data_IF_295792356573
#
_entry.id   IF_295792356573
#
_cell.length_a   1.000
_cell.length_b   1.000
_cell.length_c   1.000
_cell.angle_alpha   90.00
_cell.angle_beta   90.00
_cell.angle_gamma   90.00
#
_symmetry.space_group_name_H-M   'P 1'
#
loop_
_entity.id
_entity.type
_entity.pdbx_description
1 polymer ?
#
# COMPACT_ATOMS: atom_id res chain seq x y z
N UNK A 1 26.41 -46.92 7.09
CA UNK A 1 25.48 -48.33 6.31
C UNK A 1 24.13 -47.87 5.51
N UNK A 2 24.21 -48.20 5.00
CA UNK A 2 23.03 -48.57 3.73
C UNK A 2 22.69 -49.79 3.57
N UNK A 3 21.65 -50.34 2.98
CA UNK A 3 20.65 -50.04 2.45
C UNK A 3 19.22 -50.76 2.36
N UNK A 4 18.69 -49.94 1.30
CA UNK A 4 17.47 -50.93 0.36
C UNK A 4 16.37 -51.02 0.76
N UNK A 5 14.93 -50.99 -0.29
CA UNK A 5 15.00 -51.80 -1.46
C UNK A 5 13.47 -51.11 -2.41
N UNK A 6 13.15 -50.77 -2.82
CA UNK A 6 12.26 -50.76 -4.06
C UNK A 6 11.09 -51.94 -4.42
N UNK A 7 10.24 -51.48 -4.21
CA UNK A 7 8.62 -52.06 -5.11
C UNK A 7 8.35 -51.50 -5.86
N UNK A 8 8.41 -51.78 -7.40
CA UNK A 8 6.91 -51.57 -8.33
C UNK A 8 6.01 -52.22 -8.32
N UNK A 9 4.80 -52.26 -8.67
CA UNK A 9 3.48 -53.07 -9.00
C UNK A 9 2.65 -52.25 -10.11
N UNK A 10 2.79 -52.86 -11.38
CA UNK A 10 2.43 -52.59 -12.86
C UNK A 10 0.63 -53.20 -12.45
N UNK A 11 -0.40 -52.40 -12.77
CA UNK A 11 -1.77 -53.29 -12.76
C UNK A 11 -2.35 -52.67 -13.95
N UNK A 12 -2.47 -53.27 -14.60
CA UNK A 12 -3.00 -53.14 -16.05
C UNK A 12 -5.23 -53.10 -15.79
N UNK A 13 -5.45 -52.38 -17.17
CA UNK A 13 -6.75 -51.89 -17.65
C UNK A 13 -7.50 -53.41 -17.52
N UNK A 14 -9.13 -53.18 -17.54
CA UNK A 14 -9.53 -53.57 -19.16
C UNK A 14 -10.66 -52.22 -19.45
N UNK A 15 -10.65 -52.53 -20.99
CA UNK A 15 -11.55 -51.97 -21.62
C UNK A 15 -12.81 -52.73 -21.41
N UNK A 16 -14.03 -51.93 -21.28
CA UNK A 16 -15.18 -51.90 -21.95
C UNK A 16 -15.57 -50.65 -22.96
N UNK A 17 -16.04 -51.84 -23.62
CA UNK A 17 -16.77 -51.44 -25.36
C UNK A 17 -18.54 -50.89 -24.89
N UNK A 18 -18.81 -50.21 -25.13
CA UNK A 18 -20.67 -50.07 -24.78
C UNK A 18 -21.09 -49.27 -25.81
N UNK A 19 -21.19 -49.89 -27.48
CA UNK A 19 -21.85 -48.99 -28.36
C UNK A 19 -23.35 -48.82 -27.82
N UNK A 20 -23.86 -47.38 -28.11
CA UNK A 20 -25.47 -47.05 -28.13
C UNK A 20 -25.51 -45.71 -29.19
N UNK A 21 -26.54 -46.32 -30.03
CA UNK A 21 -26.78 -45.62 -31.67
C UNK A 21 -27.30 -44.14 -30.82
N UNK A 22 -28.03 -43.41 -31.98
CA UNK A 22 -28.21 -42.23 -31.61
C UNK A 22 -29.93 -42.11 -31.68
N UNK A 23 -30.99 -41.92 -30.72
CA UNK A 23 -32.07 -41.04 -30.78
C UNK A 23 -32.36 -39.82 -30.01
N UNK A 24 -33.17 -38.88 -31.40
CA UNK A 24 -33.83 -38.08 -31.27
C UNK A 24 -33.32 -36.77 -30.61
N UNK A 25 -33.97 -35.78 -32.33
CA UNK A 25 -33.52 -33.85 -31.52
C UNK A 25 -34.64 -33.76 -30.42
N UNK A 26 -34.48 -33.09 -29.32
CA UNK A 26 -35.32 -32.27 -29.02
C UNK A 26 -34.94 -30.88 -29.35
N UNK A 27 -36.00 -29.41 -28.95
CA UNK A 27 -35.74 -28.04 -29.31
C UNK A 27 -34.76 -27.63 -28.19
N UNK A 28 -33.73 -26.59 -28.49
CA UNK A 28 -33.19 -26.17 -28.01
C UNK A 28 -33.83 -25.03 -26.73
N UNK A 29 -33.99 -25.10 -25.61
CA UNK A 29 -34.29 -24.24 -24.93
C UNK A 29 -33.28 -23.17 -24.90
N UNK A 30 -33.72 -21.73 -25.25
CA UNK A 30 -33.17 -20.48 -25.60
C UNK A 30 -33.10 -19.52 -23.99
N UNK A 31 -31.46 -20.48 -23.65
CA UNK A 31 -31.04 -20.32 -22.24
C UNK A 31 -30.16 -18.75 -22.97
N UNK A 32 -31.14 -17.69 -22.81
CA UNK A 32 -30.22 -15.92 -22.53
C UNK A 32 -29.42 -15.95 -21.18
N UNK A 33 -28.27 -16.76 -21.29
CA UNK A 33 -26.90 -15.69 -20.77
C UNK A 33 -27.04 -14.96 -20.79
N UNK A 34 -27.80 -14.25 -19.30
CA UNK A 34 -27.53 -12.72 -18.88
C UNK A 34 -26.12 -12.86 -18.84
N UNK A 35 -24.96 -12.19 -19.60
CA UNK A 35 -23.85 -11.40 -19.67
C UNK A 35 -24.11 -10.32 -18.08
N UNK A 36 -23.63 -11.20 -17.14
CA UNK A 36 -23.64 -9.86 -16.23
C UNK A 36 -21.89 -9.09 -16.41
N UNK A 37 -22.32 -7.85 -17.30
CA UNK A 37 -21.36 -7.31 -17.49
C UNK A 37 -20.69 -6.72 -16.12
N UNK A 38 -19.65 -7.08 -16.10
CA UNK A 38 -18.70 -6.72 -14.55
C UNK A 38 -18.69 -5.04 -14.75
N UNK A 39 -18.50 -4.09 -13.88
CA UNK A 39 -18.34 -2.87 -14.42
C UNK A 39 -17.09 -2.72 -14.77
N UNK A 40 -16.64 -2.00 -15.59
CA UNK A 40 -15.50 -1.70 -16.01
C UNK A 40 -14.52 -1.05 -15.31
N UNK A 41 -13.57 -1.42 -14.97
CA UNK A 41 -12.45 -1.41 -13.89
C UNK A 41 -12.54 0.33 -14.42
N UNK A 42 -12.29 1.30 -13.45
CA UNK A 42 -12.09 2.30 -13.84
C UNK A 42 -10.00 2.47 -14.04
N UNK A 43 -9.75 3.26 -14.94
CA UNK A 43 -8.61 3.33 -15.17
C UNK A 43 -8.24 4.57 -13.87
N UNK A 44 -6.45 4.42 -13.75
CA UNK A 44 -5.88 5.19 -13.06
C UNK A 44 -5.73 6.85 -13.26
N UNK A 45 -5.68 8.31 -12.76
CA UNK A 45 -5.86 8.92 -13.61
C UNK A 45 -4.80 9.62 -12.68
N UNK A 46 -4.41 10.68 -12.79
CA UNK A 46 -3.56 11.80 -12.28
C UNK A 46 -3.92 13.06 -11.75
N UNK A 47 -3.77 11.90 -10.18
CA UNK A 47 -4.59 12.88 -8.73
C UNK A 47 -3.76 13.96 -8.25
N UNK A 48 -2.63 14.15 -8.06
CA UNK A 48 -2.15 15.29 -7.71
C UNK A 48 -0.66 15.77 -8.44
N UNK A 49 -0.59 16.47 -8.90
CA UNK A 49 1.53 16.50 -8.87
C UNK A 49 2.13 17.54 -7.75
N UNK A 50 3.34 17.33 -7.47
CA UNK A 50 4.05 18.22 -6.44
C UNK A 50 5.51 17.89 -7.28
N UNK A 51 6.52 18.87 -6.63
CA UNK A 51 7.51 18.97 -6.90
C UNK A 51 8.32 19.50 -5.73
N UNK A 52 9.40 18.92 -5.78
CA UNK A 52 10.51 18.40 -4.73
C UNK A 52 11.80 19.16 -5.09
N UNK A 53 12.02 20.46 -4.61
CA UNK A 53 13.46 21.21 -4.90
C UNK A 53 14.27 20.25 -4.36
N UNK A 54 15.48 19.97 -5.12
CA UNK A 54 17.03 19.63 -4.90
C UNK A 54 17.95 20.40 -4.75
N UNK A 55 18.88 20.49 -3.42
CA UNK A 55 19.63 22.00 -3.01
C UNK A 55 20.87 22.67 -4.41
N UNK A 56 20.75 21.67 -5.41
CA UNK A 56 21.16 21.99 -6.66
C UNK A 56 20.50 22.71 -7.46
N UNK A 57 19.57 23.18 -7.48
CA UNK A 57 18.62 23.82 -8.39
C UNK A 57 18.60 23.16 -9.35
N UNK A 58 17.85 21.65 -8.81
CA UNK A 58 17.36 20.78 -9.84
C UNK A 58 15.72 20.27 -9.01
N UNK A 59 15.16 20.20 -9.89
CA UNK A 59 13.58 20.03 -9.18
C UNK A 59 12.90 18.39 -9.81
N UNK A 60 12.65 17.71 -8.82
CA UNK A 60 11.57 16.81 -9.50
C UNK A 60 10.37 16.67 -8.99
N UNK A 61 9.60 16.44 -9.99
CA UNK A 61 8.00 16.37 -10.48
C UNK A 61 7.68 14.88 -10.09
N UNK A 62 6.40 14.99 -9.10
CA UNK A 62 5.92 13.50 -8.15
C UNK A 62 4.47 13.56 -8.78
N UNK A 63 4.35 12.65 -9.21
CA UNK A 63 2.50 12.63 -10.27
C UNK A 63 1.88 11.09 -9.86
N UNK A 64 1.13 11.86 -9.12
CA UNK A 64 0.21 10.85 -8.06
C UNK A 64 -0.48 9.96 -8.69
N UNK A 65 -0.58 8.88 -9.24
CA UNK A 65 -1.76 7.98 -9.59
C UNK A 65 -2.39 7.37 -8.83
N UNK A 66 -4.11 7.28 -9.11
CA UNK A 66 -4.89 6.73 -9.00
C UNK A 66 -6.20 6.90 -9.31
N UNK A 67 -7.51 6.48 -8.36
CA UNK A 67 -8.67 6.73 -8.83
C UNK A 67 -9.89 7.09 -7.86
N UNK A 68 -11.05 8.01 -8.00
CA UNK A 68 -11.84 8.28 -7.43
C UNK A 68 -12.62 6.37 -6.96
N UNK A 69 -12.42 5.85 -5.92
CA UNK A 69 -13.25 4.45 -5.35
C UNK A 69 -14.62 4.78 -5.41
N UNK A 70 -15.46 4.99 -5.00
CA UNK A 70 -16.45 5.25 -5.30
C UNK A 70 -17.43 6.89 -5.88
N UNK A 71 -18.51 6.65 -6.73
CA UNK A 71 -19.08 7.57 -7.20
C UNK A 71 -19.69 8.79 -6.17
N UNK A 72 -20.43 8.20 -5.29
CA UNK A 72 -21.30 8.86 -4.37
C UNK A 72 -20.29 9.30 -3.23
N UNK A 73 -18.80 9.29 -2.81
CA UNK A 73 -18.39 9.45 -2.16
C UNK A 73 -16.88 9.64 -2.91
N UNK A 74 -16.40 10.71 -1.90
CA UNK A 74 -15.07 11.78 -2.22
C UNK A 74 -14.00 10.89 -1.44
N UNK A 75 -13.89 9.54 -1.80
CA UNK A 75 -12.76 8.32 -1.57
C UNK A 75 -11.91 8.22 -2.76
N UNK A 76 -10.52 8.91 -2.37
CA UNK A 76 -9.36 8.47 -3.41
C UNK A 76 -8.45 7.38 -2.98
N UNK A 77 -8.22 6.33 -4.30
CA UNK A 77 -7.21 5.25 -3.61
C UNK A 77 -5.68 5.66 -4.68
N UNK A 78 -5.10 6.09 -3.76
CA UNK A 78 -3.66 5.99 -4.42
C UNK A 78 -2.81 4.23 -4.81
N UNK A 79 -2.18 4.32 -5.91
CA UNK A 79 -1.74 2.82 -6.27
C UNK A 79 -0.42 3.13 -6.81
N UNK A 80 0.25 4.12 -7.45
CA UNK A 80 1.51 4.32 -7.96
C UNK A 80 1.48 6.07 -7.77
N UNK A 81 3.32 6.40 -7.83
CA UNK A 81 3.53 7.81 -7.65
C UNK A 81 4.85 7.42 -9.06
N UNK A 82 5.21 8.35 -9.62
CA UNK A 82 6.20 8.30 -10.40
C UNK A 82 6.66 9.64 -10.51
N UNK A 83 7.74 9.20 -10.71
CA UNK A 83 9.69 10.49 -10.32
C UNK A 83 9.82 10.74 -11.46
N UNK A 84 9.87 11.96 -11.78
CA UNK A 84 10.80 12.73 -12.85
C UNK A 84 11.86 13.75 -12.75
N UNK A 85 12.23 13.96 -13.24
CA UNK A 85 13.67 14.72 -13.09
C UNK A 85 13.14 15.19 -15.06
N UNK A 86 12.79 16.65 -15.59
CA UNK A 86 12.08 17.23 -16.37
C UNK A 86 11.39 15.99 -16.94
N UNK A 87 11.37 15.86 -18.37
CA UNK A 87 10.69 14.68 -18.81
C UNK A 87 11.01 13.04 -18.72
N UNK A 88 11.99 12.59 -18.04
CA UNK A 88 12.79 11.45 -17.37
C UNK A 88 12.13 10.78 -16.59
N UNK A 89 11.17 10.31 -16.85
CA UNK A 89 10.78 9.54 -15.22
C UNK A 89 12.26 8.62 -14.65
N UNK A 90 12.60 8.69 -13.57
CA UNK A 90 13.45 8.54 -12.86
C UNK A 90 13.03 7.00 -11.72
N UNK A 91 12.08 6.79 -11.43
CA UNK A 91 11.27 5.95 -10.17
C UNK A 91 9.82 6.00 -10.62
N UNK A 92 9.07 4.25 -10.24
CA UNK A 92 7.92 4.23 -10.77
C UNK A 92 7.76 3.47 -8.92
N UNK A 93 6.66 3.68 -7.98
CA UNK A 93 6.65 3.16 -6.86
C UNK A 93 5.62 2.73 -6.57
N UNK A 94 5.19 1.73 -6.34
CA UNK A 94 4.11 0.70 -6.33
C UNK A 94 3.30 0.81 -4.61
N UNK A 95 2.72 1.50 -4.35
CA UNK A 95 2.33 1.42 -2.87
C UNK A 95 1.85 0.11 -2.18
N UNK A 96 1.67 -0.97 -3.12
CA UNK A 96 1.23 -1.96 -2.50
C UNK A 96 2.53 -2.73 -1.67
N UNK A 97 3.73 -2.29 -2.42
CA UNK A 97 4.50 -3.25 -2.17
C UNK A 97 4.65 -2.88 -0.20
N UNK A 98 5.00 -1.61 0.06
CA UNK A 98 4.44 -0.89 1.04
C UNK A 98 3.48 -1.51 2.07
N UNK A 99 2.49 -1.66 1.84
CA UNK A 99 1.35 -2.24 2.52
C UNK A 99 2.19 -3.75 2.71
N UNK A 100 2.66 -4.61 1.41
CA UNK A 100 2.98 -6.01 2.14
C UNK A 100 3.80 -6.18 2.89
N UNK A 101 4.51 -4.98 2.98
CA UNK A 101 6.15 -5.10 3.34
C UNK A 101 4.95 -5.10 5.56
N UNK A 102 3.98 -4.20 5.09
CA UNK A 102 3.39 -4.11 6.78
C UNK A 102 2.59 -5.14 7.01
N UNK A 103 2.17 -5.97 6.50
CA UNK A 103 0.99 -6.58 6.32
C UNK A 103 -0.63 -5.97 6.38
N UNK A 104 -0.28 -4.92 5.94
CA UNK A 104 -1.49 -4.21 5.93
C UNK A 104 -2.75 -4.64 4.86
N UNK A 105 -3.92 -4.41 5.55
CA UNK A 105 -5.18 -5.21 4.17
C UNK A 105 -5.10 -3.70 3.44
N UNK A 106 -4.70 -4.16 2.22
CA UNK A 106 -5.24 -2.28 1.20
C UNK A 106 -6.32 -3.67 0.51
N UNK A 107 -7.12 -2.78 -0.40
CA UNK A 107 -7.91 -3.57 -1.28
C UNK A 107 -6.82 -4.54 -2.45
N UNK A 108 -7.30 -5.42 -3.03
CA UNK A 108 -6.92 -6.28 -3.78
C UNK A 108 -6.25 -5.88 -4.74
N UNK A 109 -6.11 -5.21 -5.07
CA UNK A 109 -5.81 -4.15 -6.04
C UNK A 109 -5.06 -3.11 -6.13
N UNK A 110 -4.38 -3.12 -4.86
CA UNK A 110 -3.33 -2.88 -3.95
C UNK A 110 -3.49 -0.58 -4.01
N UNK A 111 -4.70 -0.28 -3.96
CA UNK A 111 -4.72 1.41 -3.71
C UNK A 111 -5.33 1.45 -2.30
N UNK A 112 -4.56 2.48 -1.61
CA UNK A 112 -4.73 3.28 -0.75
C UNK A 112 -6.13 3.59 -0.22
N UNK A 113 -6.73 4.28 1.03
CA UNK A 113 -7.73 5.12 1.04
C UNK A 113 -7.90 6.55 1.62
N UNK A 114 -8.42 7.34 0.55
CA UNK A 114 -8.00 9.06 1.24
C UNK A 114 -9.05 9.36 0.86
N UNK A 115 -9.66 10.55 2.18
CA UNK A 115 -11.12 11.41 1.80
C UNK A 115 -10.86 12.53 0.87
N UNK A 116 -9.41 12.89 0.56
CA UNK A 116 -9.53 13.94 -0.56
C UNK A 116 -8.15 13.64 -1.33
N UNK A 117 -8.33 14.78 -2.64
CA UNK A 117 -7.32 14.43 -3.79
C UNK A 117 -5.97 15.16 -3.13
N UNK A 118 -6.23 15.89 -2.17
CA UNK A 118 -5.15 16.72 -1.48
C UNK A 118 -4.15 16.04 -0.56
N UNK A 119 -5.08 15.48 -0.07
CA UNK A 119 -4.32 14.70 1.00
C UNK A 119 -3.57 13.31 1.04
N UNK A 120 -3.50 13.17 -0.24
CA UNK A 120 -3.15 11.72 -1.21
C UNK A 120 -2.00 11.17 -0.85
N UNK A 121 -1.30 12.56 -0.80
CA UNK A 121 0.29 12.75 -0.79
C UNK A 121 0.66 13.81 -0.30
N UNK A 122 2.09 14.07 0.65
CA UNK A 122 2.59 15.31 0.97
C UNK A 122 4.09 14.75 0.80
N UNK A 123 4.52 16.13 0.19
CA UNK A 123 6.11 16.05 1.19
C UNK A 123 6.46 16.92 2.01
N UNK A 124 7.38 15.81 3.08
CA UNK A 124 7.70 16.12 4.53
C UNK A 124 9.49 15.62 4.73
N UNK A 125 9.90 16.47 5.33
CA UNK A 125 11.24 15.97 6.21
C UNK A 125 11.17 14.90 7.51
N UNK A 126 11.05 13.62 7.28
CA UNK A 126 10.62 13.11 8.30
C UNK A 126 11.95 12.24 9.31
N UNK A 127 13.27 12.24 8.24
CA UNK A 127 14.35 12.27 8.80
C UNK A 127 15.11 12.81 9.23
N UNK A 128 15.22 14.07 9.05
CA UNK A 128 15.52 15.60 9.47
C UNK A 128 17.03 15.71 8.90
N UNK A 129 17.19 15.03 7.41
CA UNK A 129 18.23 15.20 7.06
C UNK A 129 18.52 16.32 5.59
N UNK A 130 17.09 17.29 5.74
CA UNK A 130 17.06 18.48 4.95
C UNK A 130 16.65 18.17 3.62
N UNK A 131 16.47 16.84 3.05
CA UNK A 131 15.47 16.73 1.90
C UNK A 131 14.19 16.30 2.18
N UNK A 132 13.06 16.72 1.22
CA UNK A 132 12.08 16.20 1.37
C UNK A 132 11.36 14.70 1.24
N UNK A 133 10.93 14.03 2.13
CA UNK A 133 10.52 12.54 1.89
C UNK A 133 8.79 12.32 1.53
N UNK A 134 8.54 11.60 1.15
CA UNK A 134 7.37 11.05 0.24
C UNK A 134 6.34 10.35 1.26
N UNK A 135 5.48 11.07 2.01
CA UNK A 135 3.97 10.74 2.53
C UNK A 135 3.15 10.50 1.87
N UNK A 136 2.11 8.92 1.87
CA UNK A 136 1.16 8.43 1.23
C UNK A 136 0.32 8.28 2.49
N UNK A 137 -0.47 9.00 2.00
CA UNK A 137 -2.45 8.16 2.93
C UNK A 137 -2.60 7.00 2.78
N UNK A 138 -2.87 6.56 4.02
CA UNK A 138 -2.66 4.56 4.34
C UNK A 138 -4.15 4.49 4.07
N UNK A 139 -4.95 4.33 4.89
CA UNK A 139 -6.41 4.18 4.41
C UNK A 139 -7.45 4.76 5.75
N UNK A 140 -8.31 4.81 5.75
CA UNK A 140 -9.47 5.79 6.93
C UNK A 140 -10.01 4.90 7.68
N UNK A 141 -9.26 4.56 8.91
CA UNK A 141 -9.55 3.86 9.87
C UNK A 141 -10.47 4.60 11.14
N UNK A 142 -10.70 3.70 11.99
CA UNK A 142 -11.75 4.21 12.36
C UNK A 142 -11.35 4.97 13.73
N UNK A 143 -10.00 5.05 14.40
CA UNK A 143 -9.12 5.97 15.22
C UNK A 143 -8.14 6.59 14.99
N UNK A 144 -7.25 5.62 13.92
CA UNK A 144 -6.11 6.48 13.48
C UNK A 144 -5.55 6.52 12.50
N UNK A 145 -4.82 7.12 11.39
CA UNK A 145 -4.49 7.12 10.41
C UNK A 145 -2.76 6.57 9.34
N UNK A 146 -2.87 5.86 9.28
CA UNK A 146 -1.68 4.77 9.04
C UNK A 146 -1.06 5.99 7.38
N UNK A 147 0.36 6.71 7.74
CA UNK A 147 1.04 7.33 6.75
C UNK A 147 1.94 6.28 6.25
N UNK A 148 2.44 5.98 5.37
CA UNK A 148 3.54 5.35 4.51
C UNK A 148 4.44 6.28 3.79
N UNK A 149 5.69 6.08 4.71
CA UNK A 149 6.96 7.13 4.33
C UNK A 149 8.02 6.15 3.54
N UNK A 150 8.46 6.89 2.67
CA UNK A 150 9.59 6.73 1.84
C UNK A 150 10.56 7.89 1.90
N UNK A 151 11.52 7.81 2.25
CA UNK A 151 12.59 8.76 2.73
C UNK A 151 13.80 8.71 1.60
N UNK A 152 13.74 9.88 0.93
CA UNK A 152 14.94 10.34 0.19
C UNK A 152 16.10 9.66 0.23
N UNK A 153 16.86 9.08 -0.60
CA UNK A 153 18.18 9.07 -0.93
C UNK A 153 18.95 9.47 -1.59
N UNK A 154 19.69 10.28 -1.11
CA UNK A 154 20.21 11.39 -1.86
C UNK A 154 21.57 10.82 -2.86
N UNK A 155 21.93 9.06 -2.32
CA UNK A 155 23.17 8.94 -2.94
C UNK A 155 22.59 8.09 -4.20
N UNK A 156 21.22 7.46 -3.84
CA UNK A 156 21.54 6.49 -4.99
C UNK A 156 19.79 7.49 -5.71
N UNK A 157 20.03 8.28 -5.41
CA UNK A 157 18.72 10.14 -6.16
C UNK A 157 17.23 9.24 -6.10
N UNK A 158 16.67 8.19 -5.47
CA UNK A 158 15.18 7.69 -5.32
C UNK A 158 14.67 7.20 -3.61
N UNK A 159 13.98 7.25 -4.12
CA UNK A 159 12.81 7.16 -2.58
C UNK A 159 13.11 5.57 -2.17
N UNK A 160 13.27 5.39 -0.97
CA UNK A 160 13.04 4.11 -0.25
C UNK A 160 12.38 3.66 0.76
N UNK A 161 11.42 2.97 0.71
CA UNK A 161 10.19 2.56 1.67
C UNK A 161 10.95 2.74 3.37
N UNK A 162 10.65 3.16 3.83
CA UNK A 162 11.18 3.68 5.38
C UNK A 162 10.26 3.00 6.32
N UNK A 163 8.91 3.42 6.69
CA UNK A 163 8.70 2.72 7.85
C UNK A 163 6.78 3.50 7.17
N UNK A 164 5.91 2.72 7.81
CA UNK A 164 5.02 3.59 7.98
C UNK A 164 4.44 3.96 9.86
N UNK A 165 3.59 4.74 10.21
CA UNK A 165 3.30 5.49 11.26
C UNK A 165 1.91 5.71 11.04
N UNK A 166 1.55 5.84 12.21
CA UNK A 166 -0.17 6.31 12.70
C UNK A 166 0.43 7.98 12.71
N UNK A 167 -1.36 8.88 12.41
CA UNK A 167 -1.37 10.43 12.64
C UNK A 167 0.17 10.84 13.42
N UNK A 168 0.41 11.78 12.64
CA UNK A 168 1.76 12.31 13.13
C UNK A 168 1.83 13.60 13.43
N UNK A 169 2.75 14.05 14.82
CA UNK A 169 3.31 15.33 14.96
C UNK A 169 4.68 15.81 14.82
N UNK A 170 5.85 16.12 13.77
CA UNK A 170 7.01 16.43 13.81
C UNK A 170 7.24 17.52 14.34
N UNK A 171 8.31 17.30 15.53
CA UNK A 171 8.95 17.93 15.85
C UNK A 171 10.51 18.77 15.46
N UNK A 172 10.47 19.82 14.55
CA UNK A 172 11.48 19.82 14.04
C UNK A 172 12.74 20.77 14.89
N UNK A 173 12.56 21.14 16.12
CA UNK A 173 13.53 21.57 16.55
C UNK A 173 14.20 20.29 17.46
N UNK A 174 13.65 18.69 17.98
CA UNK A 174 13.84 17.92 19.22
C UNK A 174 14.40 17.20 18.01
N UNK A 175 14.42 16.93 15.95
CA UNK A 175 14.22 16.03 15.34
C UNK A 175 13.22 14.81 16.25
N UNK A 176 12.35 15.16 15.78
CA UNK A 176 11.65 13.89 17.07
C UNK A 176 10.01 13.55 16.57
N UNK A 177 9.51 12.40 15.62
CA UNK A 177 8.24 12.03 15.44
C UNK A 177 7.65 11.93 16.55
N UNK A 178 6.37 12.45 16.90
CA UNK A 178 5.46 12.02 17.78
C UNK A 178 4.17 11.58 17.49
N UNK A 179 3.88 10.40 18.43
CA UNK A 179 2.41 9.85 17.49
C UNK A 179 2.02 9.33 18.94
N UNK A 180 0.43 10.03 19.19
CA UNK A 180 -0.13 9.86 20.25
C UNK A 180 -1.28 8.44 19.53
N UNK A 181 -1.79 7.61 20.25
CA UNK A 181 -2.73 6.53 20.03
C UNK A 181 -3.26 6.26 21.09
N UNK A 182 -4.87 5.55 21.09
CA UNK A 182 -5.09 5.40 22.14
C UNK A 182 -5.04 3.37 22.26
N UNK A 183 -4.87 3.24 23.79
CA UNK A 183 -4.57 1.40 23.13
C UNK A 183 -5.84 0.38 23.98
N UNK A 184 -6.34 1.44 24.91
CA UNK A 184 -8.38 0.80 25.32
C UNK A 184 -8.68 1.94 25.97
N UNK A 185 -10.04 1.72 26.33
CA UNK A 185 -10.73 3.34 27.26
C UNK A 185 -9.71 3.46 28.48
N UNK A 186 -9.44 4.76 28.15
CA UNK A 186 -8.85 5.45 29.15
C UNK A 186 -7.27 5.12 29.26
N UNK A 187 -6.72 4.78 28.19
CA UNK A 187 -5.18 4.32 28.43
C UNK A 187 -4.91 4.84 26.77
N UNK A 188 -3.73 5.78 27.17
CA UNK A 188 -3.04 6.08 25.47
C UNK A 188 -1.72 6.90 25.88
N UNK A 189 -1.41 6.40 24.84
CA UNK A 189 0.29 6.62 24.53
C UNK A 189 0.43 7.85 23.80
N UNK A 190 2.07 8.64 24.47
CA UNK A 190 2.43 9.55 23.14
C UNK A 190 3.88 8.61 22.87
N UNK A 191 4.29 8.44 21.65
CA UNK A 191 5.15 7.70 21.67
C UNK A 191 6.02 8.71 20.62
N UNK A 192 7.23 8.74 20.83
CA UNK A 192 9.04 9.59 20.59
C UNK A 192 9.66 9.05 19.82
N UNK A 193 9.56 9.21 18.27
CA UNK A 193 10.73 8.54 17.73
C UNK A 193 11.64 9.11 17.23
N UNK A 194 12.65 8.79 16.97
CA UNK A 194 13.92 9.36 16.24
C UNK A 194 14.01 7.97 14.92
N UNK A 195 14.34 9.33 13.48
CA UNK A 195 14.82 8.08 12.44
C UNK A 195 16.45 7.86 12.64
N UNK A 196 16.63 7.00 12.29
CA UNK A 196 18.18 6.69 12.56
C UNK A 196 18.90 6.57 11.25
N UNK A 197 20.21 6.65 11.08
CA UNK A 197 20.75 6.43 9.70
C UNK A 197 20.59 5.34 8.82
N UNK A 198 19.56 4.65 8.97
CA UNK A 198 19.05 3.48 8.43
C UNK A 198 17.58 3.66 7.50
N UNK A 199 16.92 5.03 8.05
CA UNK A 199 15.89 5.08 7.69
C UNK A 199 14.63 4.36 9.11
N UNK A 200 14.72 3.95 10.13
CA UNK A 200 14.35 2.86 10.23
C UNK A 200 13.83 3.74 12.12
N UNK A 201 12.82 3.60 12.33
CA UNK A 201 12.37 4.53 13.88
C UNK A 201 12.66 3.60 14.77
N UNK A 202 13.05 4.50 15.79
CA UNK A 202 13.46 4.36 17.09
C UNK A 202 12.89 4.90 18.44
N UNK A 203 12.19 4.21 18.90
CA UNK A 203 11.50 4.37 19.99
C UNK A 203 12.64 5.19 21.03
N UNK A 204 12.12 6.49 21.66
CA UNK A 204 13.36 7.12 22.33
C UNK A 204 12.57 7.26 24.02
N UNK A 205 11.50 7.71 23.78
CA UNK A 205 10.48 8.01 25.12
C UNK A 205 8.89 7.12 24.79
N UNK A 206 8.21 7.22 25.82
CA UNK A 206 6.61 7.05 25.76
C UNK A 206 6.55 7.70 27.04
N UNK A 207 5.28 8.18 26.74
CA UNK A 207 4.41 8.66 27.79
C UNK A 207 2.98 8.13 27.78
N UNK A 208 2.35 7.95 29.22
CA UNK A 208 1.50 6.81 29.53
C UNK A 208 0.50 8.05 29.70
N UNK A 209 -0.72 8.39 30.02
CA UNK A 209 -1.72 8.17 30.62
C UNK A 209 -2.69 7.33 30.60
N UNK A 210 -2.92 7.51 31.79
CA UNK A 210 -3.94 6.17 32.39
C UNK A 210 -5.26 6.77 33.51
N UNK A 211 -6.38 7.26 32.69
CA UNK A 211 -7.27 7.62 33.52
C UNK A 211 -8.65 6.66 33.38
N UNK A 212 -8.50 4.81 33.85
CA UNK A 212 -8.86 4.22 33.91
C UNK A 212 -8.89 4.52 35.18
N UNK A 213 -10.15 3.62 35.70
CA UNK A 213 -11.19 3.85 37.15
C UNK A 213 -9.88 2.72 38.33
N UNK A 214 -9.56 3.21 39.16
CA UNK A 214 -9.17 2.41 39.87
C UNK A 214 -9.92 1.60 40.90
#
# INVERSE_FOLDING_TARGET
AVPHTTNAASGTLPEDNINISPSALEPADDNTATVTTQPAMKEDELLKTMEMPLGDGKTLSLHVFGKKKFDDIDIYGVREIRVYEGMNLIQSILVKEAMDIEGMYGDEEGYTECPSKEETAALKDVNFDGYLDLEIYGWIPNNSIPYYYWCWNNETQQFEYSFCLQLLHIDQENELLIVWYKVENGLYYTDYYRVNEKNELELTNREVEDDRPK
#
